data_IF_585417180727
#
_entry.id   IF_585417180727
#
_cell.length_a   1.000
_cell.length_b   1.000
_cell.length_c   1.000
_cell.angle_alpha   90.00
_cell.angle_beta   90.00
_cell.angle_gamma   90.00
#
_symmetry.space_group_name_H-M   'P 1'
#
loop_
_entity.id
_entity.type
_entity.pdbx_description
1 polymer ?
#
# COMPACT_ATOMS: atom_id res chain seq x y z
N UNK A 1 -5.63 -7.37 -50.98
CA UNK A 1 -5.64 -8.40 -50.74
C UNK A 1 -5.58 -8.42 -49.09
N UNK A 2 -5.69 -8.83 -48.17
CA UNK A 2 -5.88 -8.91 -47.08
C UNK A 2 -4.81 -9.12 -45.95
N UNK A 3 -3.41 -8.95 -46.83
CA UNK A 3 -2.37 -9.76 -45.92
C UNK A 3 -1.67 -8.73 -45.50
N UNK A 4 -1.66 -7.30 -45.35
CA UNK A 4 -1.15 -6.46 -44.72
C UNK A 4 -1.96 -5.29 -44.45
N UNK A 5 -1.94 -4.70 -42.83
CA UNK A 5 -2.31 -4.00 -41.96
C UNK A 5 -2.38 -2.33 -42.65
N UNK A 6 -1.01 -1.95 -43.56
CA UNK A 6 -0.51 -1.27 -44.02
C UNK A 6 0.19 -1.03 -44.93
N UNK A 7 0.13 0.12 -46.01
CA UNK A 7 0.81 0.19 -46.92
C UNK A 7 1.66 1.57 -47.09
N UNK A 8 3.01 1.68 -47.62
CA UNK A 8 3.55 3.13 -47.79
C UNK A 8 3.46 2.71 -49.26
N UNK A 9 2.72 3.70 -49.88
CA UNK A 9 2.35 4.04 -51.35
C UNK A 9 3.22 5.11 -51.78
N UNK A 10 3.87 5.18 -53.04
CA UNK A 10 4.33 6.71 -53.51
C UNK A 10 5.90 6.74 -53.63
N UNK A 11 6.64 7.76 -54.29
CA UNK A 11 7.98 8.39 -54.69
C UNK A 11 8.80 8.36 -53.50
N UNK A 12 9.92 8.86 -54.09
CA UNK A 12 10.76 9.69 -52.60
C UNK A 12 10.23 11.44 -53.08
N UNK A 13 9.84 11.68 -51.63
CA UNK A 13 9.08 13.42 -51.56
C UNK A 13 7.24 12.99 -51.38
N UNK A 14 6.81 11.94 -51.70
CA UNK A 14 5.16 12.24 -51.73
C UNK A 14 4.58 10.77 -51.15
N UNK A 15 5.43 10.35 -49.76
CA UNK A 15 4.66 9.36 -49.56
C UNK A 15 3.16 8.91 -48.99
N UNK A 16 2.40 8.10 -49.04
CA UNK A 16 1.11 8.37 -48.72
C UNK A 16 1.07 6.85 -47.83
N UNK A 17 1.02 6.97 -46.76
CA UNK A 17 0.58 5.49 -45.75
C UNK A 17 -0.95 5.34 -45.74
N UNK A 18 -1.01 4.13 -46.50
CA UNK A 18 -2.92 3.64 -46.72
C UNK A 18 -3.34 2.29 -45.87
N UNK A 19 -4.04 2.82 -44.77
CA UNK A 19 -4.30 1.20 -43.99
C UNK A 19 -5.74 0.96 -44.41
N UNK A 20 -6.86 0.31 -44.37
CA UNK A 20 -7.85 -0.93 -44.87
C UNK A 20 -8.80 0.12 -44.10
N UNK A 21 -9.17 -0.06 -42.17
CA UNK A 21 -9.61 0.57 -41.72
C UNK A 21 -8.84 1.75 -40.49
N UNK A 22 -8.30 2.18 -40.58
CA UNK A 22 -7.11 3.06 -40.32
C UNK A 22 -5.60 2.27 -40.00
N UNK A 23 -4.25 3.46 -39.45
CA UNK A 23 -3.45 2.90 -39.16
C UNK A 23 -3.21 3.17 -38.18
N UNK A 24 -2.46 2.17 -37.51
CA UNK A 24 -1.90 2.07 -35.92
C UNK A 24 -1.19 3.36 -35.78
N UNK A 25 -1.31 4.31 -35.12
CA UNK A 25 -0.62 5.39 -34.51
C UNK A 25 0.67 5.08 -34.59
N UNK A 26 1.06 3.73 -33.71
CA UNK A 26 2.69 3.63 -33.37
C UNK A 26 3.52 3.11 -34.97
N UNK A 27 2.42 2.78 -35.61
CA UNK A 27 3.23 2.25 -36.96
C UNK A 27 3.14 3.65 -37.71
N UNK A 28 1.91 4.35 -37.75
CA UNK A 28 2.34 5.75 -38.61
C UNK A 28 3.58 6.25 -37.96
N UNK A 29 3.47 6.98 -36.62
CA UNK A 29 4.42 7.18 -35.91
C UNK A 29 6.38 7.08 -36.69
N UNK A 30 6.46 5.21 -36.75
CA UNK A 30 7.63 4.67 -37.09
C UNK A 30 8.11 5.10 -38.06
N UNK A 31 7.34 4.87 -39.17
CA UNK A 31 7.09 4.97 -40.82
C UNK A 31 7.19 6.90 -40.98
N UNK A 32 6.75 7.63 -40.22
CA UNK A 32 6.80 9.25 -40.71
C UNK A 32 8.17 9.33 -39.76
N UNK A 33 9.11 8.65 -38.94
CA UNK A 33 10.32 8.42 -38.62
C UNK A 33 11.39 8.46 -39.28
N UNK A 34 10.68 6.95 -40.33
CA UNK A 34 11.51 6.80 -40.99
C UNK A 34 12.14 7.48 -42.60
N UNK A 35 10.85 7.96 -42.79
CA UNK A 35 10.30 8.48 -44.54
C UNK A 35 11.48 10.25 -43.73
N UNK A 36 11.18 10.58 -42.27
CA UNK A 36 11.88 11.93 -42.26
C UNK A 36 12.97 11.89 -42.27
N UNK A 37 13.75 10.43 -41.82
CA UNK A 37 15.47 10.22 -41.71
C UNK A 37 15.80 9.96 -43.36
N UNK A 38 15.29 9.46 -44.06
CA UNK A 38 15.64 9.33 -45.63
C UNK A 38 15.60 10.54 -46.40
N UNK A 39 14.39 11.28 -45.82
CA UNK A 39 14.46 12.60 -46.68
C UNK A 39 15.59 13.71 -46.20
N UNK A 40 15.95 13.57 -44.89
CA UNK A 40 16.83 14.08 -44.20
C UNK A 40 18.26 14.02 -44.95
N UNK A 41 18.68 12.55 -45.01
CA UNK A 41 19.55 11.76 -45.80
C UNK A 41 20.05 12.51 -47.45
N UNK A 42 19.04 12.24 -47.97
CA UNK A 42 18.83 12.98 -49.58
C UNK A 42 18.98 14.29 -49.56
N UNK A 43 18.13 15.23 -48.56
CA UNK A 43 18.29 16.46 -48.67
C UNK A 43 19.99 16.94 -48.15
N UNK A 44 20.93 16.68 -47.10
CA UNK A 44 22.03 16.89 -46.93
C UNK A 44 22.82 16.56 -47.96
N UNK A 45 23.04 15.17 -48.65
CA UNK A 45 23.51 15.08 -49.94
C UNK A 45 23.39 15.79 -50.74
N UNK A 46 22.05 16.62 -51.19
CA UNK A 46 21.66 17.16 -52.05
C UNK A 46 23.04 18.79 -51.83
N UNK A 47 22.44 19.24 -50.74
CA UNK A 47 23.01 20.22 -50.46
C UNK A 47 24.44 20.40 -49.77
N UNK A 48 25.25 19.23 -50.63
CA UNK A 48 26.70 18.77 -50.07
C UNK A 48 27.12 19.12 -48.86
N UNK A 49 26.11 18.84 -47.99
CA UNK A 49 26.60 18.33 -46.23
C UNK A 49 26.11 17.24 -45.88
N UNK A 50 26.31 16.95 -44.39
CA UNK A 50 25.97 15.94 -43.79
C UNK A 50 24.87 15.73 -43.06
N UNK A 51 23.89 14.80 -42.74
CA UNK A 51 23.15 15.15 -41.70
C UNK A 51 23.63 15.21 -40.52
N UNK A 52 24.59 14.78 -40.25
CA UNK A 52 25.02 15.51 -38.73
C UNK A 52 25.47 17.17 -38.64
N UNK A 53 26.15 17.17 -39.90
CA UNK A 53 26.22 18.86 -39.78
C UNK A 53 25.08 19.70 -39.71
N UNK A 54 23.89 19.60 -39.91
CA UNK A 54 22.55 19.65 -40.34
C UNK A 54 21.55 19.83 -39.03
N UNK A 55 22.13 18.70 -38.38
CA UNK A 55 21.61 18.39 -37.04
C UNK A 55 22.25 19.07 -35.58
N UNK A 56 23.62 19.14 -36.19
CA UNK A 56 24.60 20.31 -34.89
C UNK A 56 23.67 20.94 -34.46
N UNK A 57 23.87 20.66 -32.71
CA UNK A 57 22.73 21.63 -31.54
C UNK A 57 21.62 21.79 -31.50
N UNK A 58 21.35 20.51 -32.17
CA UNK A 58 19.59 20.24 -32.31
C UNK A 58 19.23 18.61 -31.41
N UNK A 59 20.42 18.49 -30.92
CA UNK A 59 20.14 17.30 -29.73
C UNK A 59 20.39 18.12 -28.50
N UNK A 60 19.35 17.98 -27.94
CA UNK A 60 18.89 18.35 -26.41
C UNK A 60 19.57 17.87 -25.33
N UNK A 61 20.63 17.76 -24.92
CA UNK A 61 21.23 17.01 -23.72
C UNK A 61 20.26 17.06 -22.11
N UNK A 62 19.38 15.80 -22.42
CA UNK A 62 18.42 16.19 -20.74
C UNK A 62 19.41 16.14 -19.86
N UNK A 63 20.14 16.75 -19.00
CA UNK A 63 20.45 16.51 -17.53
C UNK A 63 19.79 16.46 -16.52
N UNK A 64 19.51 16.08 -15.85
CA UNK A 64 18.86 15.86 -14.36
C UNK A 64 20.23 16.93 -13.87
N UNK A 65 18.98 17.43 -13.26
CA UNK A 65 19.72 18.77 -12.44
C UNK A 65 20.63 17.95 -10.75
N UNK A 66 19.89 16.88 -10.59
CA UNK A 66 20.49 16.19 -9.73
C UNK A 66 20.54 14.55 -10.48
N UNK A 67 21.40 13.80 -10.43
CA UNK A 67 21.85 12.91 -11.30
C UNK A 67 21.14 11.77 -10.53
N UNK A 68 21.16 11.61 -9.10
CA UNK A 68 20.85 10.65 -8.09
C UNK A 68 18.98 10.55 -8.20
N UNK A 69 18.67 11.85 -8.65
CA UNK A 69 17.07 11.95 -8.24
C UNK A 69 16.25 10.51 -8.81
N UNK A 70 16.54 10.41 -9.91
CA UNK A 70 16.22 9.10 -10.91
C UNK A 70 15.82 8.00 -10.39
N UNK A 71 17.28 7.65 -9.79
CA UNK A 71 17.28 6.02 -8.79
C UNK A 71 16.52 5.98 -7.45
N UNK A 72 16.83 7.20 -6.92
CA UNK A 72 15.94 7.47 -5.74
C UNK A 72 14.72 7.48 -5.89
N UNK A 73 14.20 7.91 -6.41
CA UNK A 73 12.60 7.66 -7.24
C UNK A 73 12.17 6.26 -6.95
N UNK A 74 12.96 5.35 -7.60
CA UNK A 74 13.11 3.84 -7.70
C UNK A 74 13.17 3.21 -6.25
N UNK A 75 13.84 3.75 -5.31
CA UNK A 75 14.34 3.13 -4.02
C UNK A 75 13.35 3.65 -3.21
N UNK A 76 12.64 5.03 -3.02
CA UNK A 76 11.57 5.69 -2.35
C UNK A 76 9.86 4.38 -2.68
N UNK A 77 9.72 4.20 -4.38
CA UNK A 77 8.29 3.24 -4.99
C UNK A 77 8.83 2.30 -4.06
N UNK A 78 9.92 1.08 -4.38
CA UNK A 78 10.17 -0.01 -3.39
C UNK A 78 10.04 0.41 -2.37
N UNK A 79 10.48 1.13 -1.50
CA UNK A 79 9.91 1.34 0.05
C UNK A 79 8.74 1.44 0.50
N UNK A 80 8.37 2.07 -0.17
CA UNK A 80 6.93 2.60 -0.18
C UNK A 80 5.78 1.16 -0.48
N UNK A 81 5.98 0.46 -1.35
CA UNK A 81 5.73 -1.03 -1.54
C UNK A 81 5.59 -1.91 -0.44
N UNK A 82 6.84 -1.80 0.36
CA UNK A 82 7.35 -2.91 1.38
C UNK A 82 6.16 -2.62 2.56
N UNK A 83 6.64 -0.93 3.19
CA UNK A 83 5.57 -0.59 3.94
C UNK A 83 4.38 -1.11 4.17
N UNK A 84 3.50 -0.80 2.68
CA UNK A 84 2.37 -1.23 2.60
C UNK A 84 1.69 -2.50 2.72
N UNK A 85 2.62 -3.79 1.72
CA UNK A 85 2.62 -5.31 1.65
C UNK A 85 2.94 -5.80 3.22
N UNK A 86 4.01 -5.24 4.01
CA UNK A 86 3.89 -5.39 5.15
C UNK A 86 3.01 -5.43 6.29
N UNK A 87 2.46 -4.44 6.31
CA UNK A 87 1.35 -3.74 6.67
C UNK A 87 0.51 -4.99 6.45
N UNK A 88 -0.36 -4.91 5.34
CA UNK A 88 -0.95 -5.72 4.69
C UNK A 88 -0.87 -7.24 5.01
N UNK A 89 0.52 -7.47 5.27
CA UNK A 89 0.26 -8.95 5.73
C UNK A 89 -0.07 -9.52 7.00
N UNK A 90 0.95 -8.50 7.74
CA UNK A 90 0.61 -8.61 9.60
C UNK A 90 -1.30 -8.45 9.51
N UNK A 91 -1.40 -7.54 9.22
CA UNK A 91 -2.87 -7.29 9.62
C UNK A 91 -4.28 -8.43 9.15
N UNK A 92 -3.87 -8.83 7.72
CA UNK A 92 -4.68 -10.34 7.54
C UNK A 92 -4.16 -11.54 8.38
N UNK A 93 -2.45 -11.82 8.64
CA UNK A 93 -2.23 -12.94 9.34
C UNK A 93 -2.91 -12.56 10.74
N UNK A 94 -2.49 -12.04 11.53
CA UNK A 94 -2.60 -12.27 12.36
C UNK A 94 -4.02 -11.46 13.30
N UNK A 95 -5.39 -10.80 12.11
CA UNK A 95 -5.88 -10.23 12.68
C UNK A 95 -6.85 -11.78 12.11
N UNK A 96 -7.00 -12.60 11.57
CA UNK A 96 -7.68 -13.97 11.11
C UNK A 96 -7.34 -14.42 12.45
N UNK A 97 -5.94 -14.86 12.91
CA UNK A 97 -5.71 -15.40 13.75
C UNK A 97 -6.40 -15.03 15.78
N UNK A 98 -6.88 -13.73 15.75
CA UNK A 98 -7.25 -13.35 16.88
C UNK A 98 -8.66 -13.85 16.67
N UNK A 99 -9.21 -13.60 15.50
CA UNK A 99 -10.94 -13.72 15.34
C UNK A 99 -10.85 -15.79 15.52
N UNK A 100 -10.12 -16.08 14.74
CA UNK A 100 -10.18 -17.23 14.90
C UNK A 100 -10.18 -18.23 16.39
N UNK A 101 -9.02 -17.48 16.76
CA UNK A 101 -8.87 -17.58 18.31
C UNK A 101 -10.07 -17.45 19.00
N UNK A 102 -10.94 -16.16 18.89
CA UNK A 102 -11.59 -16.20 19.48
C UNK A 102 -13.04 -16.96 19.58
N UNK A 103 -13.22 -17.56 18.03
CA UNK A 103 -14.40 -18.13 17.86
C UNK A 103 -14.37 -19.60 18.25
N UNK A 104 -13.02 -20.06 18.16
CA UNK A 104 -12.31 -21.60 19.12
C UNK A 104 -12.34 -21.40 20.20
N UNK A 105 -12.64 -20.60 21.13
CA UNK A 105 -12.68 -20.78 22.90
C UNK A 105 -13.93 -20.53 23.07
N UNK A 106 -15.19 -19.64 21.98
CA UNK A 106 -15.99 -19.70 21.89
C UNK A 106 -16.73 -20.98 21.53
N UNK A 107 -16.42 -21.59 20.76
CA UNK A 107 -17.25 -22.98 20.38
C UNK A 107 -17.09 -24.02 21.72
N UNK A 108 -15.73 -23.73 22.06
CA UNK A 108 -15.20 -25.08 22.91
C UNK A 108 -15.44 -24.35 24.22
N UNK A 109 -16.49 -23.99 24.99
CA UNK A 109 -16.95 -23.10 25.94
C UNK A 109 -15.68 -22.51 27.19
N UNK A 110 -14.60 -22.81 26.47
CA UNK A 110 -13.58 -22.20 27.12
C UNK A 110 -13.96 -20.83 28.21
N UNK A 111 -14.22 -20.30 26.63
CA UNK A 111 -14.82 -18.70 27.39
C UNK A 111 -15.65 -18.39 29.10
N UNK A 112 -16.62 -19.52 28.66
CA UNK A 112 -17.34 -19.45 30.15
C UNK A 112 -16.67 -20.06 31.08
N UNK A 113 -16.16 -21.13 31.16
CA UNK A 113 -14.60 -21.43 32.42
C UNK A 113 -14.19 -20.27 32.59
N UNK A 114 -13.63 -19.67 31.63
CA UNK A 114 -12.32 -17.98 31.57
C UNK A 114 -12.97 -16.84 32.41
N UNK A 115 -14.51 -17.11 31.86
CA UNK A 115 -15.12 -15.46 32.20
C UNK A 115 -15.41 -15.91 33.93
N UNK A 116 -15.49 -16.76 34.19
CA UNK A 116 -15.56 -17.05 35.82
C UNK A 116 -14.54 -17.00 36.72
N UNK A 117 -13.29 -16.79 36.06
CA UNK A 117 -12.23 -16.87 36.33
C UNK A 117 -10.88 -15.60 36.60
N UNK A 118 -11.26 -14.79 35.32
CA UNK A 118 -10.63 -13.58 35.10
C UNK A 118 -11.64 -12.72 33.99
N UNK A 119 -11.89 -11.47 34.60
CA UNK A 119 -12.70 -10.31 33.62
C UNK A 119 -12.78 -10.14 31.81
N UNK A 120 -13.19 -10.79 31.19
CA UNK A 120 -13.15 -10.56 29.75
C UNK A 120 -12.45 -9.64 29.34
N UNK A 121 -12.31 -8.32 29.94
CA UNK A 121 -11.24 -7.22 29.39
C UNK A 121 -10.04 -8.06 29.52
N UNK A 122 -9.93 -8.34 30.60
CA UNK A 122 -8.24 -9.10 30.60
C UNK A 122 -8.10 -10.02 29.33
N UNK A 123 -9.10 -10.92 28.79
CA UNK A 123 -8.57 -12.11 27.94
C UNK A 123 -8.44 -11.18 26.94
N UNK A 124 -9.47 -10.61 26.44
CA UNK A 124 -8.87 -8.82 25.05
C UNK A 124 -7.83 -8.78 25.49
N UNK A 125 -7.59 -8.29 26.34
CA UNK A 125 -5.98 -6.90 26.22
C UNK A 125 -5.12 -8.60 26.03
N UNK A 126 -4.91 -9.61 26.70
CA UNK A 126 -3.86 -10.70 26.44
C UNK A 126 -3.77 -11.32 24.90
N UNK A 127 -4.94 -11.35 24.49
CA UNK A 127 -4.58 -11.59 23.19
C UNK A 127 -4.22 -10.51 22.41
N UNK A 128 -5.12 -9.58 22.08
CA UNK A 128 -4.12 -8.18 21.29
C UNK A 128 -3.03 -7.89 21.94
N UNK A 129 -2.74 -7.89 23.13
CA UNK A 129 -1.39 -7.96 23.15
C UNK A 129 -0.25 -9.04 22.62
N UNK A 130 -0.80 -9.94 23.22
CA UNK A 130 0.30 -11.06 22.57
C UNK A 130 0.15 -11.30 20.77
N UNK A 131 -1.04 -11.33 19.62
CA UNK A 131 -0.64 -11.17 18.60
C UNK A 131 0.32 -9.32 18.36
N UNK A 132 0.01 -8.39 19.29
CA UNK A 132 0.84 -7.38 18.64
C UNK A 132 2.30 -7.30 18.94
N UNK A 133 2.75 -8.03 20.20
CA UNK A 133 3.70 -8.46 20.01
C UNK A 133 4.67 -9.05 18.94
N UNK A 134 3.63 -10.21 18.83
CA UNK A 134 4.15 -10.95 17.51
C UNK A 134 4.81 -10.04 15.77
N UNK A 135 3.45 -9.86 15.72
CA UNK A 135 3.22 -8.82 14.74
C UNK A 135 4.31 -7.70 14.74
N UNK A 136 4.47 -7.14 16.15
CA UNK A 136 5.91 -6.02 15.81
C UNK A 136 7.31 -6.97 15.71
N UNK A 137 7.48 -8.04 16.73
CA UNK A 137 8.28 -8.64 16.33
C UNK A 137 8.77 -9.08 14.99
N UNK A 138 7.67 -9.27 14.27
CA UNK A 138 7.81 -9.53 12.43
C UNK A 138 8.20 -8.64 11.93
N UNK A 139 7.46 -7.43 12.42
CA UNK A 139 7.68 -6.36 11.33
C UNK A 139 9.17 -5.33 11.65
N UNK A 140 9.96 -5.44 12.81
CA UNK A 140 11.19 -5.52 13.34
C UNK A 140 12.34 -6.12 12.32
N UNK A 141 11.95 -7.70 12.17
CA UNK A 141 13.13 -8.52 11.44
C UNK A 141 12.74 -7.51 10.24
N UNK A 142 11.54 -7.48 9.50
CA UNK A 142 11.55 -7.50 8.08
C UNK A 142 12.13 -5.79 7.77
N UNK A 143 12.40 -5.04 8.58
CA UNK A 143 12.83 -3.80 8.41
C UNK A 143 13.60 -4.12 9.26
N UNK A 144 14.52 -4.70 10.07
CA UNK A 144 16.35 -4.42 9.70
C UNK A 144 16.78 -6.21 8.57
N UNK A 145 16.30 -6.85 7.93
CA UNK A 145 16.63 -7.33 6.66
C UNK A 145 16.57 -6.30 5.64
N UNK A 146 15.55 -5.73 5.76
CA UNK A 146 15.51 -4.42 4.25
C UNK A 146 16.54 -3.29 4.60
N UNK A 147 16.90 -3.17 6.17
CA UNK A 147 18.00 -1.73 6.19
C UNK A 147 19.84 -2.30 5.97
N UNK A 148 19.23 -3.64 6.48
CA UNK A 148 21.07 -4.20 5.96
C UNK A 148 20.59 -4.54 4.52
N UNK A 149 19.57 -5.48 4.01
CA UNK A 149 19.99 -5.26 2.58
C UNK A 149 20.66 -4.00 1.75
N UNK A 150 19.38 -2.88 2.48
CA UNK A 150 20.09 -1.43 1.46
C UNK A 150 21.53 -1.16 1.61
N UNK A 151 21.88 -1.44 2.91
CA UNK A 151 23.37 -1.00 2.71
C UNK A 151 24.45 -1.88 2.24
N UNK A 152 24.05 -2.87 1.44
CA UNK A 152 25.17 -3.38 0.60
C UNK A 152 24.67 -3.34 -0.83
N UNK A 153 23.99 -2.22 -1.10
CA UNK A 153 23.56 -1.34 -2.44
C UNK A 153 23.85 -0.15 -2.49
N UNK A 154 24.33 0.47 -4.14
CA UNK A 154 24.70 1.39 -4.09
C UNK A 154 23.68 2.68 -3.58
N UNK A 155 22.70 2.35 -2.85
CA UNK A 155 21.77 3.29 -2.58
C UNK A 155 21.81 3.62 -1.19
N UNK A 156 23.10 2.87 -0.71
CA UNK A 156 23.32 2.79 0.91
C UNK A 156 23.44 4.82 1.57
N UNK A 157 23.09 5.74 0.58
CA UNK A 157 23.02 6.91 1.00
C UNK A 157 21.50 7.33 1.52
N UNK A 158 20.36 6.64 1.06
CA UNK A 158 19.56 6.81 1.41
C UNK A 158 18.95 6.20 3.05
N UNK A 159 19.72 5.18 3.41
CA UNK A 159 19.55 4.52 4.76
C UNK A 159 19.29 5.25 6.23
N UNK A 160 19.60 6.73 5.95
CA UNK A 160 19.28 7.61 7.26
C UNK A 160 17.68 7.97 6.85
N UNK A 161 17.35 8.08 5.87
CA UNK A 161 15.70 8.60 5.54
C UNK A 161 15.14 7.46 5.56
N UNK A 162 15.15 6.18 5.05
CA UNK A 162 14.81 4.82 5.20
C UNK A 162 14.53 4.14 6.72
N UNK A 163 15.25 4.72 7.29
CA UNK A 163 15.79 4.20 8.66
C UNK A 163 14.92 5.08 9.45
N UNK A 164 14.71 6.43 9.33
CA UNK A 164 13.73 7.01 9.73
C UNK A 164 12.44 6.87 9.84
N UNK A 165 11.91 6.77 8.58
CA UNK A 165 10.51 6.55 8.09
C UNK A 165 10.34 5.28 8.45
N UNK A 166 11.19 4.35 8.79
CA UNK A 166 10.72 3.09 9.32
C UNK A 166 10.82 2.61 10.92
N UNK A 167 11.21 3.84 11.49
CA UNK A 167 10.91 3.89 12.99
C UNK A 167 9.64 4.79 13.07
N UNK A 168 8.97 5.66 12.32
CA UNK A 168 7.57 6.10 12.78
C UNK A 168 6.81 5.39 12.03
N UNK A 169 7.53 4.22 11.38
CA UNK A 169 6.34 3.00 10.41
C UNK A 169 6.33 2.18 11.94
N UNK A 170 7.14 1.77 12.50
CA UNK A 170 6.93 1.22 13.62
C UNK A 170 5.74 1.47 14.48
N UNK A 171 6.20 2.76 15.23
CA UNK A 171 5.74 3.33 16.02
C UNK A 171 4.21 3.45 15.44
N UNK A 172 3.38 3.91 14.11
CA UNK A 172 2.25 3.93 13.74
C UNK A 172 1.62 2.67 13.39
N UNK A 173 2.18 1.82 13.39
CA UNK A 173 1.90 0.03 13.22
C UNK A 173 1.41 0.05 14.84
N UNK A 174 2.26 0.00 15.78
CA UNK A 174 1.54 -0.17 16.92
C UNK A 174 0.31 0.14 17.06
N UNK A 175 0.02 0.86 16.96
CA UNK A 175 -0.92 2.00 17.49
C UNK A 175 -2.37 1.31 16.61
N UNK A 176 -2.14 1.53 15.64
CA UNK A 176 -3.12 1.13 14.19
C UNK A 176 -3.46 0.20 14.03
N UNK A 177 -2.35 -1.51 14.33
CA UNK A 177 -2.30 -2.69 14.39
C UNK A 177 -3.16 -3.17 15.88
N UNK A 178 -3.17 -2.49 17.35
CA UNK A 178 -3.93 -2.87 18.25
C UNK A 178 -5.53 -2.23 18.14
N UNK A 179 -5.38 -1.41 17.12
CA UNK A 179 -7.18 -0.91 17.14
C UNK A 179 -7.38 -1.77 16.32
N UNK A 180 -7.06 -2.52 15.16
CA UNK A 180 -7.83 -3.32 14.43
C UNK A 180 -7.32 -4.86 14.95
N UNK A 181 -6.24 -4.94 15.83
CA UNK A 181 -6.70 -6.46 16.29
C UNK A 181 -8.00 -6.17 17.21
N UNK A 182 -8.30 -5.16 18.01
CA UNK A 182 -9.59 -5.09 18.65
C UNK A 182 -10.40 -5.68 17.97
N UNK A 183 -10.96 -5.05 16.67
CA UNK A 183 -11.87 -5.16 15.68
C UNK A 183 -11.81 -6.69 15.41
N UNK A 184 -10.89 -7.37 14.68
CA UNK A 184 -10.45 -8.59 14.57
C UNK A 184 -11.22 -9.26 16.02
N UNK A 185 -10.92 -9.15 16.72
CA UNK A 185 -11.20 -9.64 17.92
C UNK A 185 -13.15 -9.87 18.38
N UNK A 186 -13.58 -8.66 18.00
CA UNK A 186 -14.92 -8.71 18.19
C UNK A 186 -15.55 -9.29 16.65
N UNK A 187 -14.80 -9.10 15.41
CA UNK A 187 -15.76 -9.88 14.63
C UNK A 187 -15.40 -11.44 14.88
N UNK A 188 -14.58 -12.13 15.63
CA UNK A 188 -14.62 -13.40 15.99
C UNK A 188 -15.58 -13.60 17.24
N UNK A 189 -15.74 -12.51 18.18
CA UNK A 189 -17.01 -12.73 19.25
C UNK A 189 -18.40 -12.87 18.32
N UNK A 190 -18.33 -11.87 17.13
CA UNK A 190 -19.53 -11.88 16.56
C UNK A 190 -19.89 -13.40 15.99
N UNK A 191 -19.17 -14.12 15.53
CA UNK A 191 -18.94 -15.41 15.01
C UNK A 191 -19.71 -16.66 15.84
N UNK A 192 -20.41 -17.14 14.80
CA UNK A 192 -20.55 -18.45 15.73
C UNK A 192 -20.21 -20.01 15.46
N UNK A 193 -19.80 -19.67 14.10
CA UNK A 193 -18.68 -20.92 14.10
C UNK A 193 -17.24 -20.57 13.49
N UNK A 194 -16.27 -21.16 12.81
CA UNK A 194 -14.78 -20.92 12.75
C UNK A 194 -15.83 -20.61 10.69
N UNK A 195 -16.63 -21.15 10.71
CA UNK A 195 -16.88 -20.98 9.11
C UNK A 195 -17.84 -19.83 8.84
N UNK A 196 -18.03 -18.59 9.71
CA UNK A 196 -18.33 -17.77 10.19
C UNK A 196 -17.74 -16.33 10.05
N UNK A 197 -16.22 -16.34 10.64
CA UNK A 197 -15.16 -15.69 10.57
C UNK A 197 -15.28 -14.65 9.49
N UNK A 198 -14.86 -15.63 8.42
CA UNK A 198 -14.77 -15.05 7.03
C UNK A 198 -16.10 -13.87 6.38
N UNK A 199 -16.92 -13.97 6.51
CA UNK A 199 -18.24 -13.09 6.62
C UNK A 199 -18.17 -11.91 7.86
N UNK A 200 -18.07 -12.32 8.94
CA UNK A 200 -17.71 -11.61 10.12
C UNK A 200 -16.44 -9.99 9.87
N UNK A 201 -15.49 -10.80 9.27
CA UNK A 201 -14.46 -10.15 9.26
C UNK A 201 -14.02 -9.58 7.82
N UNK A 202 -15.10 -9.58 6.84
CA UNK A 202 -15.56 -8.72 5.57
C UNK A 202 -15.45 -7.46 5.65
N UNK A 203 -15.76 -6.76 6.35
CA UNK A 203 -15.58 -5.35 6.35
C UNK A 203 -14.44 -5.21 6.95
N UNK A 204 -13.51 -5.33 7.86
CA UNK A 204 -12.65 -5.14 7.85
C UNK A 204 -11.18 -5.59 6.83
N UNK A 205 -11.52 -6.67 6.12
CA UNK A 205 -11.13 -6.53 4.79
C UNK A 205 -10.92 -5.34 3.74
N UNK A 206 -12.44 -5.02 3.75
CA UNK A 206 -12.19 -3.67 3.04
C UNK A 206 -11.71 -2.80 3.38
N UNK A 207 -11.48 -1.96 4.82
CA UNK A 207 -11.04 -1.39 5.08
C UNK A 207 -9.37 -1.23 5.03
N UNK A 208 -8.48 -2.41 5.24
CA UNK A 208 -7.45 -3.21 4.64
C UNK A 208 -7.14 -2.80 3.40
N UNK A 209 -7.81 -3.36 2.51
CA UNK A 209 -7.54 -3.39 1.23
C UNK A 209 -8.04 -1.68 0.74
N UNK A 210 -8.23 -0.85 1.37
CA UNK A 210 -8.73 0.47 0.90
C UNK A 210 -7.02 1.16 1.40
N UNK A 211 -6.54 0.80 2.30
CA UNK A 211 -5.29 1.24 2.75
C UNK A 211 -4.26 0.61 2.11
N UNK A 212 -4.41 -0.64 1.73
CA UNK A 212 -3.38 -1.32 0.69
C UNK A 212 -3.24 -0.56 -0.41
N UNK A 213 -4.03 -0.08 -1.32
CA UNK A 213 -4.39 0.60 -2.81
C UNK A 213 -4.38 2.08 -1.94
N UNK A 214 -4.89 2.36 -1.25
CA UNK A 214 -4.35 4.09 -0.84
C UNK A 214 -2.89 4.04 -0.63
N UNK A 215 -1.96 3.05 0.06
CA UNK A 215 -0.71 3.86 0.29
C UNK A 215 0.05 3.20 -1.15
N UNK A 216 -0.70 2.23 -2.18
CA UNK A 216 -0.19 2.18 -3.48
C UNK A 216 -0.04 3.50 -4.57
N UNK A 217 -1.29 3.75 -4.29
CA UNK A 217 -1.99 4.65 -5.45
C UNK A 217 -2.63 6.37 -5.07
N UNK A 218 -2.36 6.69 -3.87
CA UNK A 218 -2.69 7.95 -3.22
C UNK A 218 -1.71 8.57 -3.86
N UNK A 219 -1.91 9.97 -4.43
CA UNK A 219 -0.24 10.92 -4.41
C UNK A 219 -1.02 12.29 -4.40
N UNK A 220 -0.04 13.20 -4.30
CA UNK A 220 -0.10 14.34 -4.21
C UNK A 220 -0.78 14.83 -2.64
N UNK A 221 -1.90 16.05 -2.89
CA UNK A 221 -2.63 16.40 -2.33
C UNK A 221 -3.85 15.43 -1.06
N UNK A 222 -3.95 13.96 -1.67
CA UNK A 222 -4.86 12.70 -1.53
C UNK A 222 -3.61 12.03 -0.37
N UNK A 223 -2.11 11.81 -1.15
CA UNK A 223 -1.35 11.07 -0.04
C UNK A 223 -1.29 11.80 1.42
N UNK A 224 -1.11 13.66 1.02
CA UNK A 224 -1.10 14.33 2.50
C UNK A 224 -2.33 13.79 3.49
N UNK A 225 -3.46 13.86 2.69
CA UNK A 225 -5.05 13.54 3.46
C UNK A 225 -4.57 12.41 3.86
N UNK A 226 -4.52 11.31 3.44
CA UNK A 226 -4.20 9.83 3.98
C UNK A 226 -3.12 9.98 4.93
N UNK A 227 -2.01 10.42 4.77
CA UNK A 227 -1.05 10.15 6.20
C UNK A 227 -1.68 10.98 7.74
N UNK A 228 -2.91 11.05 7.33
CA UNK A 228 -3.68 11.98 8.47
C UNK A 228 -4.89 11.07 9.02
N UNK A 229 -4.98 10.20 8.24
CA UNK A 229 -6.67 8.97 8.11
C UNK A 229 -5.74 7.86 9.35
N UNK A 230 -6.80 7.60 10.52
CA UNK A 230 -6.28 6.73 11.19
C UNK A 230 -6.23 5.37 10.62
N UNK A 231 -5.17 4.21 10.74
CA UNK A 231 -4.49 3.08 10.02
C UNK A 231 -4.04 3.63 8.44
N UNK A 232 -4.41 4.38 7.64
CA UNK A 232 -3.76 4.50 6.31
C UNK A 232 -2.46 5.76 6.90
N UNK A 233 -2.47 6.26 7.69
CA UNK A 233 -1.37 6.76 8.16
C UNK A 233 -0.15 6.03 8.58
N UNK A 234 -0.19 4.69 9.13
CA UNK A 234 1.00 3.67 9.06
C UNK A 234 1.17 3.23 8.16
N UNK A 235 0.98 3.61 7.02
CA UNK A 235 1.93 3.09 5.72
C UNK A 235 1.81 4.78 4.71
N UNK A 236 0.93 6.00 4.20
CA UNK A 236 1.29 6.60 3.77
C UNK A 236 2.50 7.52 4.31
N UNK A 237 2.06 7.73 5.91
CA UNK A 237 3.06 8.71 6.53
C UNK A 237 4.94 8.48 5.97
N UNK A 238 4.93 7.50 6.68
CA UNK A 238 6.13 6.37 6.15
C UNK A 238 6.80 6.74 4.75
N UNK A 239 5.79 6.36 3.46
CA UNK A 239 6.36 7.16 2.60
C UNK A 239 6.24 8.08 2.08
N UNK A 240 5.78 9.40 2.39
CA UNK A 240 6.06 10.77 2.55
C UNK A 240 7.32 11.02 3.51
N UNK A 241 7.96 10.61 4.05
CA UNK A 241 9.11 10.46 4.72
C UNK A 241 10.31 10.14 4.33
N UNK A 242 10.23 9.06 3.46
CA UNK A 242 11.03 8.51 3.02
C UNK A 242 11.18 9.30 1.34
N UNK A 243 9.94 10.07 0.56
CA UNK A 243 10.20 10.38 -0.35
C UNK A 243 10.65 12.51 -0.25
N UNK A 244 10.46 12.25 1.36
CA UNK A 244 11.30 13.87 1.83
C UNK A 244 10.43 14.69 1.57
N UNK A 245 8.45 14.27 1.45
CA UNK A 245 7.35 15.27 1.56
C UNK A 245 6.84 15.58 2.65
N UNK A 246 6.95 15.00 3.93
CA UNK A 246 6.44 15.19 4.72
C UNK A 246 7.58 16.32 6.24
N UNK A 247 6.92 17.21 6.54
CA UNK A 247 7.48 18.04 7.64
C UNK A 247 8.07 16.99 8.80
N UNK A 248 8.90 17.67 9.58
CA UNK A 248 9.37 16.77 10.74
C UNK A 248 8.58 16.47 12.06
N UNK A 249 7.96 17.63 12.01
CA UNK A 249 6.30 17.27 12.76
C UNK A 249 5.05 16.63 13.07
N UNK A 250 4.65 16.38 11.40
CA UNK A 250 3.93 15.87 10.51
C UNK A 250 3.44 14.18 11.30
N UNK A 251 4.23 13.38 11.80
CA UNK A 251 4.45 12.13 12.32
C UNK A 251 4.03 12.19 13.58
N UNK A 252 4.57 13.38 14.22
CA UNK A 252 4.37 13.29 15.58
C UNK A 252 2.39 13.79 15.93
N UNK A 253 2.07 14.40 14.87
CA UNK A 253 0.56 14.83 14.72
C UNK A 253 -0.36 13.65 14.27
N UNK A 254 0.29 12.66 13.33
CA UNK A 254 -0.47 11.84 13.02
C UNK A 254 -0.41 10.22 14.03
N UNK A 255 0.11 10.48 14.84
CA UNK A 255 0.49 9.67 16.19
C UNK A 255 -0.48 9.87 16.50
N UNK A 256 -0.51 11.48 17.33
CA UNK A 256 -1.79 11.88 18.44
C UNK A 256 -2.99 11.00 17.90
N UNK A 257 -3.45 11.78 16.65
CA UNK A 257 -4.59 11.26 15.97
C UNK A 257 -5.00 10.05 15.83
N UNK A 258 -3.91 9.02 15.65
CA UNK A 258 -4.47 7.94 15.70
C UNK A 258 -4.29 6.89 16.99
N UNK A 259 -3.64 7.62 17.27
CA UNK A 259 -3.70 7.05 18.79
C UNK A 259 -5.33 7.45 19.67
N UNK A 260 -5.51 8.75 19.76
CA UNK A 260 -6.99 9.10 19.98
C UNK A 260 -8.08 8.37 19.42
N UNK A 261 -7.68 8.24 17.95
CA UNK A 261 -8.53 7.13 17.38
C UNK A 261 -8.64 5.87 17.30
N UNK A 262 -7.40 5.09 18.22
CA UNK A 262 -7.29 4.29 18.61
C UNK A 262 -7.89 3.75 19.99
N UNK A 263 -7.74 4.56 21.23
CA UNK A 263 -8.41 5.10 22.10
C UNK A 263 -10.33 5.00 21.70
N UNK A 264 -10.23 5.60 20.78
CA UNK A 264 -12.18 4.97 20.39
C UNK A 264 -12.48 4.47 20.33
N UNK A 265 -11.66 3.39 19.40
CA UNK A 265 -11.96 2.24 19.04
C UNK A 265 -11.67 0.83 20.18
N UNK A 266 -10.74 1.23 21.05
CA UNK A 266 -10.86 -0.38 22.18
C UNK A 266 -11.94 -0.04 22.43
N UNK A 267 -12.23 1.61 22.71
CA UNK A 267 -13.28 1.76 24.16
C UNK A 267 -14.77 0.99 23.19
N UNK A 268 -14.82 1.06 22.07
CA UNK A 268 -16.42 0.41 21.33
C UNK A 268 -16.03 -0.69 21.06
N UNK A 269 -14.87 -1.47 20.87
CA UNK A 269 -14.25 -2.82 20.70
C UNK A 269 -14.91 -3.41 22.08
N UNK A 270 -14.23 -2.99 22.95
CA UNK A 270 -14.28 -3.91 24.24
C UNK A 270 -15.69 -3.84 24.81
N UNK A 271 -16.63 -2.80 24.73
CA UNK A 271 -17.69 -2.94 25.17
C UNK A 271 -18.72 -4.03 24.57
N UNK A 272 -18.51 -4.03 22.70
CA UNK A 272 -19.45 -4.86 22.09
C UNK A 272 -18.68 -6.30 22.01
N UNK A 273 -17.29 -6.20 21.96
CA UNK A 273 -16.75 -7.69 22.24
C UNK A 273 -17.46 -8.43 23.92
N UNK A 274 -17.87 -7.62 24.60
CA UNK A 274 -18.22 -8.50 26.04
C UNK A 274 -19.57 -8.97 25.80
N UNK A 275 -19.99 -8.18 25.03
CA UNK A 275 -21.82 -8.40 24.71
C UNK A 275 -21.59 -9.53 23.99
N UNK A 276 -21.06 -9.92 23.24
CA UNK A 276 -21.34 -10.52 21.80
C UNK A 276 -20.45 -11.47 22.05
N UNK A 277 -19.33 -12.25 23.05
CA UNK A 277 -18.61 -12.97 23.12
C UNK A 277 -19.37 -14.16 23.70
N UNK A 278 -20.23 -14.03 24.92
CA UNK A 278 -21.51 -14.88 26.09
C UNK A 278 -22.70 -15.31 25.12
N UNK A 279 -22.27 -14.67 24.19
CA UNK A 279 -23.98 -14.91 22.68
C UNK A 279 -23.27 -16.49 22.04
N UNK A 280 -23.66 -17.38 22.32
CA UNK A 280 -23.91 -18.57 21.39
C UNK A 280 -24.51 -19.23 20.24
N UNK A 281 -26.26 -18.32 20.64
CA UNK A 281 -26.81 -18.85 19.76
C UNK A 281 -27.20 -18.60 18.44
N UNK A 282 -27.09 -17.16 18.00
CA UNK A 282 -26.99 -17.00 16.99
C UNK A 282 -25.77 -16.14 16.09
N UNK A 283 -25.42 -16.14 15.03
CA UNK A 283 -25.00 -14.78 14.49
C UNK A 283 -25.04 -13.60 14.99
N UNK A 284 -24.75 -12.40 15.24
CA UNK A 284 -25.15 -11.21 15.37
C UNK A 284 -24.24 -10.25 13.83
N UNK A 285 -25.16 -9.61 14.06
CA UNK A 285 -24.62 -8.54 13.08
C UNK A 285 -24.13 -7.41 13.74
N UNK A 286 -23.26 -6.40 13.22
CA UNK A 286 -22.57 -4.91 13.84
C UNK A 286 -23.77 -4.20 14.23
N UNK A 287 -24.83 -4.14 13.44
CA UNK A 287 -25.73 -2.86 13.89
C UNK A 287 -26.75 -3.28 15.30
N UNK A 288 -26.89 -5.22 15.29
CA UNK A 288 -27.27 -5.65 16.51
C UNK A 288 -25.87 -5.38 17.80
N UNK A 289 -24.94 -6.34 17.22
CA UNK A 289 -23.65 -5.88 18.44
C UNK A 289 -23.41 -4.48 19.21
N UNK A 290 -23.87 -3.67 18.56
CA UNK A 290 -23.72 -2.06 18.94
C UNK A 290 -24.95 -1.68 19.76
N UNK A 291 -26.00 -2.14 18.96
CA UNK A 291 -27.48 -1.95 20.28
C UNK A 291 -28.08 -2.89 20.95
N UNK A 292 -27.23 -4.08 21.12
CA UNK A 292 -27.63 -4.94 22.39
C UNK A 292 -27.34 -3.79 23.98
N UNK A 293 -28.34 -3.69 24.57
CA UNK A 293 -28.63 -3.35 26.01
C UNK A 293 -28.07 -4.58 26.87
N UNK A 294 -27.14 -3.86 28.09
CA UNK A 294 -26.93 -5.42 28.82
C UNK A 294 -28.70 -5.97 29.91
#
# INVERSE_FOLDING_TARGET
DGDVDAALLGEPGAWTLVGSDGVDPDVAAAVSATVATDALERNAAAAGTTVADLTAGSVVEERLLEADGADDEGVQVIAGFVFVFLFYMAAILFGYAIANSVVEEKQSRIVEILAAAIPLRQLLVGKVVGATALALGQMVIFVAIGLIGLSFTDYATLLPSVAGAAVWYLVLFVIGFVALACLFAVAGAMATRAEDVQTTTSPLLTVIMIVFFGGLFLQDTWQVIGSYVPIMSTVTMPIRLVAGTASWWEPAVATVITLVTAAVIIRIAERVYRRSIMQTGRKLTYREALTLTE
#
